data_IF_479460692249
#
_entry.id   IF_479460692249
#
_cell.length_a   1.000
_cell.length_b   1.000
_cell.length_c   1.000
_cell.angle_alpha   90.00
_cell.angle_beta   90.00
_cell.angle_gamma   90.00
#
_symmetry.space_group_name_H-M   'P 1'
#
loop_
_entity.id
_entity.type
_entity.pdbx_description
1 polymer ?
#
# COMPACT_ATOMS: atom_id res chain seq x y z
N UNK A 1 -1.91 -19.55 -7.77
CA UNK A 1 -1.46 -19.20 -6.49
C UNK A 1 -1.84 -20.02 -5.32
N UNK A 2 -0.65 -20.41 -4.56
CA UNK A 2 -1.90 -21.31 -3.07
C UNK A 2 -2.21 -20.66 -2.50
N UNK A 3 -2.21 -19.20 -2.50
CA UNK A 3 -3.45 -18.66 -1.47
C UNK A 3 -4.95 -18.19 -2.76
N UNK A 4 -4.79 -18.59 -3.57
CA UNK A 4 -5.98 -18.42 -4.68
C UNK A 4 -6.38 -17.08 -4.69
N UNK A 5 -4.98 -15.89 -4.84
CA UNK A 5 -4.96 -14.94 -4.81
C UNK A 5 -5.26 -14.02 -6.60
N UNK A 6 -6.10 -13.14 -6.04
CA UNK A 6 -6.28 -12.56 -7.62
C UNK A 6 -5.24 -11.29 -7.80
N UNK A 7 -4.69 -11.12 -9.27
CA UNK A 7 -4.21 -10.03 -9.10
C UNK A 7 -4.50 -8.96 -9.94
N UNK A 8 -4.69 -7.95 -9.53
CA UNK A 8 -5.70 -6.60 -9.87
C UNK A 8 -5.09 -5.23 -10.57
N UNK A 9 -3.47 -5.63 -9.63
CA UNK A 9 -2.85 -4.15 -10.23
C UNK A 9 -2.27 -4.18 -11.33
N UNK A 10 -1.89 -2.46 -11.50
CA UNK A 10 -1.90 -2.39 -12.95
C UNK A 10 -0.82 -1.19 -13.25
N UNK A 11 0.47 -1.33 -13.79
CA UNK A 11 1.18 -0.39 -13.54
C UNK A 11 1.10 0.96 -14.17
N UNK A 12 1.77 1.79 -13.41
CA UNK A 12 1.24 2.72 -13.84
C UNK A 12 0.37 3.57 -12.62
N UNK A 13 -0.19 2.94 -11.94
CA UNK A 13 -1.77 3.62 -11.50
C UNK A 13 -1.34 4.16 -10.02
N UNK A 14 -1.98 5.39 -10.54
CA UNK A 14 -2.31 6.45 -9.31
C UNK A 14 -3.84 6.06 -8.90
N UNK A 15 -4.17 6.45 -7.54
CA UNK A 15 -5.23 6.70 -6.51
C UNK A 15 -6.50 6.75 -7.48
N UNK A 16 -6.29 7.84 -8.78
CA UNK A 16 -7.90 8.33 -8.86
C UNK A 16 -7.33 7.15 -10.26
N UNK A 17 -7.03 6.67 -10.59
CA UNK A 17 -7.09 5.16 -11.21
C UNK A 17 -7.61 4.08 -10.62
N UNK A 18 -7.26 3.87 -9.64
CA UNK A 18 -7.92 3.19 -8.92
C UNK A 18 -9.33 3.40 -8.57
N UNK A 19 -9.52 4.17 -8.18
CA UNK A 19 -11.16 4.38 -7.53
C UNK A 19 -12.13 4.50 -8.82
N UNK A 20 -11.65 5.02 -10.50
CA UNK A 20 -11.84 4.50 -11.59
C UNK A 20 -12.41 3.26 -12.01
N UNK A 21 -11.56 2.80 -11.83
CA UNK A 21 -11.89 1.25 -11.99
C UNK A 21 -12.88 0.60 -10.82
N UNK A 22 -12.97 0.44 -9.80
CA UNK A 22 -13.24 0.46 -9.13
C UNK A 22 -14.56 0.69 -9.08
N UNK A 23 -15.12 1.76 -9.57
CA UNK A 23 -16.15 2.07 -9.99
C UNK A 23 -16.94 1.65 -11.19
N UNK A 24 -16.44 1.05 -12.13
CA UNK A 24 -16.42 0.34 -13.06
C UNK A 24 -16.98 -1.07 -13.07
N UNK A 25 -15.90 -1.88 -12.05
CA UNK A 25 -15.63 -2.98 -11.83
C UNK A 25 -16.21 -3.33 -10.60
N UNK A 26 -17.16 -3.42 -9.71
CA UNK A 26 -16.88 -3.22 -8.54
C UNK A 26 -16.53 -5.08 -8.12
N UNK A 27 -15.65 -4.90 -6.91
CA UNK A 27 -15.13 -6.18 -6.16
C UNK A 27 -16.67 -7.28 -5.26
N UNK A 28 -17.56 -6.47 -5.35
CA UNK A 28 -18.58 -7.05 -4.79
C UNK A 28 -19.09 -9.06 -4.44
N UNK A 29 -18.51 -9.43 -6.41
CA UNK A 29 -18.37 -10.47 -6.61
C UNK A 29 -17.16 -11.62 -6.33
N UNK A 30 -16.41 -10.66 -5.75
CA UNK A 30 -15.09 -11.55 -5.17
C UNK A 30 -14.74 -12.34 -3.87
N UNK A 31 -16.06 -11.95 -2.69
CA UNK A 31 -16.08 -12.82 -2.15
C UNK A 31 -14.60 -12.77 -1.11
N UNK A 32 -13.45 -11.91 -1.26
CA UNK A 32 -12.46 -12.12 -0.73
C UNK A 32 -12.25 -11.77 0.82
N UNK A 33 -11.17 -12.79 0.95
CA UNK A 33 -11.05 -12.90 2.80
C UNK A 33 -10.29 -11.67 2.70
N UNK A 34 -9.53 -11.36 2.45
CA UNK A 34 -8.39 -9.95 2.79
C UNK A 34 -8.06 -9.70 1.10
N UNK A 35 -7.73 -8.31 0.92
CA UNK A 35 -7.89 -7.41 0.08
C UNK A 35 -5.85 -6.25 0.93
N UNK A 36 -4.92 -6.88 -0.46
CA UNK A 36 -3.60 -6.37 0.10
C UNK A 36 -3.84 -4.94 -1.08
N UNK A 37 -3.77 -3.61 -0.94
CA UNK A 37 -3.18 -2.66 -1.54
C UNK A 37 -2.10 -1.89 -1.63
N UNK A 38 -1.40 -1.43 -2.28
CA UNK A 38 0.07 -0.94 -2.55
C UNK A 38 -0.51 0.43 -3.41
N UNK A 39 -0.54 1.67 -3.39
CA UNK A 39 -0.97 2.89 -3.93
C UNK A 39 -0.18 3.86 -3.82
N UNK A 40 -0.26 4.77 -4.53
CA UNK A 40 0.32 6.08 -4.37
C UNK A 40 1.62 6.79 -4.60
N UNK A 41 2.51 5.84 -4.47
CA UNK A 41 3.97 6.10 -4.97
C UNK A 41 4.22 6.71 -6.49
N UNK A 42 2.84 6.53 -7.48
CA UNK A 42 3.31 7.05 -9.05
C UNK A 42 2.57 8.76 -8.74
N UNK A 43 1.64 9.07 -7.50
CA UNK A 43 0.63 10.00 -7.33
C UNK A 43 2.27 11.39 -7.14
N UNK A 44 2.68 10.79 -5.71
CA UNK A 44 4.29 11.77 -5.84
C UNK A 44 5.23 11.69 -6.81
N UNK A 45 5.51 10.37 -7.66
CA UNK A 45 6.53 10.37 -8.86
C UNK A 45 6.08 11.31 -9.96
N UNK A 46 4.90 11.34 -10.26
CA UNK A 46 4.61 12.33 -11.14
C UNK A 46 4.34 13.67 -11.20
N UNK A 47 4.29 14.24 -9.95
CA UNK A 47 4.27 15.74 -9.40
C UNK A 47 2.34 15.80 -9.41
N UNK A 48 1.59 14.59 -9.54
CA UNK A 48 0.40 15.41 -9.62
C UNK A 48 -0.06 15.82 -8.25
N UNK A 49 0.22 14.81 -6.93
CA UNK A 49 -0.03 14.82 -6.05
C UNK A 49 0.80 15.26 -4.95
N UNK A 50 0.74 16.18 -4.12
CA UNK A 50 1.56 16.12 -2.98
C UNK A 50 1.29 15.40 -1.76
N UNK A 51 1.57 14.93 -0.55
CA UNK A 51 1.82 13.88 0.42
C UNK A 51 -0.08 14.25 0.96
N UNK A 52 -0.29 15.57 1.26
CA UNK A 52 -1.68 15.01 1.68
C UNK A 52 -2.72 15.26 0.83
N UNK A 53 -2.51 14.89 -0.56
CA UNK A 53 -3.72 15.19 -1.66
C UNK A 53 -3.31 13.33 -1.76
N UNK A 54 -2.17 12.65 -1.66
CA UNK A 54 -1.58 11.31 -1.78
C UNK A 54 -2.35 10.29 -0.67
N UNK A 55 -2.62 10.65 0.43
CA UNK A 55 -3.02 10.39 1.94
C UNK A 55 -4.65 10.47 1.57
N UNK A 56 -4.95 11.34 1.04
CA UNK A 56 -6.48 11.54 0.26
C UNK A 56 -7.00 10.61 0.04
N UNK A 57 -5.97 10.13 -1.29
CA UNK A 57 -5.97 9.16 -2.27
C UNK A 57 -6.62 7.87 -2.01
N UNK A 58 -5.40 7.82 -0.99
CA UNK A 58 -5.13 6.19 -0.80
C UNK A 58 -6.55 5.66 0.45
N UNK A 59 -6.96 6.74 1.18
CA UNK A 59 -7.58 6.55 2.22
C UNK A 59 -9.06 6.21 1.29
N UNK A 60 -9.61 7.79 0.03
CA UNK A 60 -11.16 6.94 -0.13
C UNK A 60 -10.93 5.62 -0.88
N UNK A 61 -9.72 5.44 -1.69
CA UNK A 61 -9.12 3.99 -2.34
C UNK A 61 -9.72 2.77 -1.03
N UNK A 62 -8.97 3.07 0.22
CA UNK A 62 -8.92 1.92 0.98
C UNK A 62 -10.67 1.60 1.10
N UNK A 63 -11.32 2.90 1.83
CA UNK A 63 -12.66 3.01 1.79
C UNK A 63 -13.84 2.38 0.97
N UNK A 64 -13.27 2.53 -0.02
CA UNK A 64 -13.97 2.20 -1.25
C UNK A 64 -14.56 0.81 -1.58
N UNK A 65 -13.21 0.02 -1.14
CA UNK A 65 -12.40 -1.59 -1.13
C UNK A 65 -13.52 -1.47 -0.05
N UNK A 66 -13.42 -1.25 1.01
CA UNK A 66 -13.98 -1.59 2.29
C UNK A 66 -15.95 -1.62 1.97
N UNK A 67 -16.10 -0.66 1.23
CA UNK A 67 -17.49 -0.67 1.20
C UNK A 67 -17.82 -1.68 -0.45
N UNK A 68 -16.85 -2.14 -0.81
CA UNK A 68 -17.38 -3.39 -1.54
C UNK A 68 -16.91 -4.84 -1.16
N UNK A 69 -16.31 -4.95 -0.10
CA UNK A 69 -15.70 -6.36 0.25
C UNK A 69 -16.30 -6.34 1.74
N UNK A 70 -17.29 -6.52 1.75
CA UNK A 70 -18.35 -7.05 3.37
C UNK A 70 -17.17 -8.09 4.00
N UNK A 71 -16.84 -7.74 5.42
CA UNK A 71 -16.07 -8.50 5.69
C UNK A 71 -14.63 -8.66 5.92
N UNK A 72 -14.16 -8.11 4.65
CA UNK A 72 -12.88 -8.54 4.16
C UNK A 72 -11.80 -7.63 5.17
N UNK A 73 -10.64 -8.03 5.61
CA UNK A 73 -9.79 -7.17 6.00
C UNK A 73 -8.58 -7.03 4.85
N UNK A 74 -8.47 -5.41 5.34
CA UNK A 74 -8.09 -4.70 3.69
C UNK A 74 -6.44 -4.00 4.66
N UNK A 75 -5.75 -4.83 3.79
CA UNK A 75 -3.83 -4.53 4.15
C UNK A 75 -3.72 -3.50 3.26
N UNK A 76 -3.26 -2.18 4.45
CA UNK A 76 -2.84 -1.15 3.36
C UNK A 76 -1.58 -1.19 3.47
N UNK A 77 -0.61 -1.22 2.79
CA UNK A 77 0.97 -1.39 2.23
C UNK A 77 1.60 0.42 2.58
N UNK A 78 2.51 0.31 3.85
CA UNK A 78 2.87 1.40 3.37
C UNK A 78 4.04 1.50 1.96
N UNK A 79 4.17 2.93 1.59
CA UNK A 79 4.40 2.82 0.75
C UNK A 79 5.73 2.93 0.63
N UNK A 80 6.37 2.21 -0.57
CA UNK A 80 8.18 1.94 -0.28
C UNK A 80 8.92 3.00 -0.29
N UNK A 81 9.88 3.53 0.12
CA UNK A 81 10.89 4.61 -0.09
C UNK A 81 11.32 4.15 -1.45
N UNK A 82 11.67 5.25 -2.35
CA UNK A 82 12.24 5.27 -3.65
C UNK A 82 13.44 6.58 -3.45
N UNK A 83 13.84 6.60 -5.07
CA UNK A 83 15.05 7.41 -4.63
C UNK A 83 16.36 6.55 -4.19
N UNK A 84 17.65 6.82 -4.96
CA UNK A 84 18.88 5.97 -4.89
C UNK A 84 19.57 6.16 -3.14
N UNK A 85 19.18 7.60 -2.76
CA UNK A 85 19.43 7.79 -1.29
C UNK A 85 18.67 9.12 -0.66
N UNK A 86 19.15 9.78 0.02
CA UNK A 86 18.29 11.14 0.72
C UNK A 86 17.64 12.03 -0.84
N UNK A 87 15.87 11.32 -0.37
CA UNK A 87 15.53 12.41 -1.46
C UNK A 87 14.34 12.86 -0.82
N UNK A 88 13.71 14.07 -1.18
CA UNK A 88 12.53 14.77 -0.76
C UNK A 88 11.29 14.20 -0.64
N UNK A 89 11.26 13.05 -1.43
CA UNK A 89 9.47 12.68 -1.73
C UNK A 89 10.24 11.05 -0.18
N UNK A 90 10.89 11.02 0.27
CA UNK A 90 10.66 9.78 1.12
C UNK A 90 10.21 10.77 2.44
N UNK A 91 10.67 12.25 2.53
CA UNK A 91 10.22 12.77 3.54
C UNK A 91 8.35 12.56 3.68
N UNK A 92 7.90 12.97 2.14
CA UNK A 92 6.76 12.81 1.91
C UNK A 92 5.96 11.37 2.13
N UNK A 93 6.93 10.16 1.94
CA UNK A 93 6.38 8.88 2.23
C UNK A 93 6.30 8.59 3.55
N UNK A 94 6.94 8.92 4.37
CA UNK A 94 7.23 8.97 5.61
C UNK A 94 5.91 9.95 6.40
N UNK A 95 5.26 10.58 5.94
CA UNK A 95 4.23 11.74 6.77
C UNK A 95 3.11 10.91 6.20
N UNK A 96 3.45 10.49 5.18
CA UNK A 96 1.85 9.84 4.56
C UNK A 96 1.65 8.24 5.33
N UNK A 97 2.91 7.73 5.75
CA UNK A 97 2.85 6.24 6.18
C UNK A 97 2.19 6.37 7.93
N UNK A 98 2.92 7.54 8.28
CA UNK A 98 2.25 7.92 9.54
C UNK A 98 1.60 8.03 9.30
N UNK A 99 0.68 9.00 9.00
CA UNK A 99 -1.29 9.18 8.58
C UNK A 99 -1.48 7.85 8.29
N UNK A 100 -1.45 6.78 7.22
CA UNK A 100 -1.85 5.55 6.89
C UNK A 100 -2.14 4.75 8.83
N UNK A 101 -1.36 4.82 9.30
CA UNK A 101 -1.10 4.33 10.74
C UNK A 101 -2.11 5.37 12.01
N UNK A 102 -2.01 5.92 11.71
CA UNK A 102 -3.18 6.79 12.86
C UNK A 102 -4.86 6.62 11.95
N UNK A 103 -4.74 6.65 10.85
CA UNK A 103 -5.87 6.36 9.94
C UNK A 103 -7.20 5.16 10.69
N UNK A 104 -5.60 3.87 10.55
CA UNK A 104 -6.15 2.32 10.79
C UNK A 104 -6.77 2.78 12.83
N UNK A 105 -6.10 3.24 13.25
CA UNK A 105 -5.83 3.61 15.15
C UNK A 105 -7.65 4.67 15.12
N UNK A 106 -8.23 5.62 13.94
CA UNK A 106 -9.22 6.25 14.72
C UNK A 106 -10.25 4.83 13.98
N UNK A 107 -10.11 4.25 13.01
CA UNK A 107 -11.22 3.25 12.13
C UNK A 107 -11.09 2.21 13.51
N UNK A 108 -10.24 1.83 14.12
CA UNK A 108 -10.42 1.06 15.28
C UNK A 108 -11.06 1.71 16.39
N UNK A 109 -10.72 2.65 16.74
CA UNK A 109 -11.92 3.61 18.27
C UNK A 109 -13.63 3.39 17.41
N UNK A 110 -13.73 3.73 16.43
CA UNK A 110 -15.35 4.11 15.66
C UNK A 110 -15.74 2.69 15.46
N UNK A 111 -14.72 1.21 15.99
CA UNK A 111 -15.51 -0.18 15.53
C UNK A 111 -14.87 -0.65 17.11
N UNK A 112 -15.10 -0.28 17.87
CA UNK A 112 -15.19 -1.33 19.19
C UNK A 112 -13.98 -1.84 19.52
N UNK A 113 -12.78 -1.14 18.58
CA UNK A 113 -11.52 -1.49 18.59
C UNK A 113 -10.79 -3.03 17.75
N UNK A 114 -11.93 -3.09 16.96
CA UNK A 114 -11.39 -3.64 15.48
C UNK A 114 -11.84 -2.76 14.28
N UNK A 115 -10.45 -2.70 13.58
CA UNK A 115 -10.58 -1.92 12.42
C UNK A 115 -10.64 -2.90 11.36
N UNK A 116 -11.44 -2.15 10.00
CA UNK A 116 -11.71 -2.75 9.01
C UNK A 116 -10.49 -3.20 8.41
N UNK A 117 -9.23 -2.27 8.98
CA UNK A 117 -7.67 -2.02 8.29
C UNK A 117 -6.56 -2.15 8.64
N UNK A 118 -5.26 -2.72 8.07
CA UNK A 118 -4.15 -3.31 8.93
C UNK A 118 -3.10 -2.25 8.11
N UNK A 119 -2.07 -1.59 9.00
CA UNK A 119 -0.75 -1.19 7.98
C UNK A 119 0.10 -1.96 8.13
N UNK A 120 0.47 -2.35 6.82
CA UNK A 120 2.08 -3.04 6.72
C UNK A 120 3.38 -2.41 6.63
N UNK A 121 4.19 -2.72 7.66
CA UNK A 121 5.32 -1.36 7.58
C UNK A 121 6.43 -2.77 7.13
N UNK A 122 6.73 -2.47 5.75
CA UNK A 122 7.97 -3.54 4.92
C UNK A 122 9.16 -2.18 4.56
N UNK A 123 8.89 -1.30 4.30
CA UNK A 123 9.33 -0.07 3.58
C UNK A 123 10.85 0.29 4.24
N UNK A 124 11.17 0.44 5.04
CA UNK A 124 12.27 0.59 6.28
C UNK A 124 13.55 -0.69 5.93
N UNK A 125 12.91 -1.69 5.91
CA UNK A 125 13.70 -2.95 5.26
C UNK A 125 14.44 -2.69 3.88
N UNK A 126 14.09 -1.63 3.19
CA UNK A 126 14.72 -1.73 2.19
C UNK A 126 15.85 -0.58 2.09
N UNK A 127 16.30 -0.10 3.31
CA UNK A 127 16.94 0.72 3.39
C UNK A 127 18.24 0.19 4.03
N UNK A 128 19.41 0.85 3.67
CA UNK A 128 20.84 0.52 4.33
C UNK A 128 20.84 1.77 5.44
N UNK A 129 22.27 1.54 5.78
CA UNK A 129 22.28 2.63 7.05
C UNK A 129 22.98 3.66 6.70
N UNK A 130 23.71 3.78 5.41
CA UNK A 130 23.74 5.20 4.64
C UNK A 130 22.85 5.88 4.07
N UNK A 131 21.53 5.23 4.12
CA UNK A 131 19.89 5.45 3.54
C UNK A 131 20.18 5.21 1.89
N UNK A 132 20.86 4.62 1.75
CA UNK A 132 20.65 3.73 -0.10
C UNK A 132 19.86 2.46 -0.14
N UNK A 133 19.32 2.30 -0.87
CA UNK A 133 18.43 1.36 -1.46
C UNK A 133 19.78 0.26 -2.44
N UNK A 134 19.49 -0.88 -1.86
CA UNK A 134 20.44 -1.90 -2.77
C UNK A 134 19.60 -2.24 -3.92
N UNK A 135 20.83 -2.16 -4.87
CA UNK A 135 20.29 -2.62 -6.91
C UNK A 135 19.45 -4.20 -6.86
N UNK A 136 20.30 -4.85 -5.51
CA UNK A 136 19.50 -6.33 -5.49
C UNK A 136 18.25 -6.40 -4.85
N UNK A 137 17.73 -5.05 -4.42
CA UNK A 137 16.33 -5.32 -4.12
C UNK A 137 15.82 -4.10 -4.78
N UNK A 138 16.30 -3.35 -5.50
CA UNK A 138 15.45 -1.99 -6.46
C UNK A 138 16.94 -1.37 -7.13
N UNK A 139 16.52 -2.25 -8.34
CA UNK A 139 17.67 -1.64 -9.31
C UNK A 139 17.94 -0.63 -9.75
N UNK A 140 16.26 0.36 -9.89
CA UNK A 140 16.15 1.43 -10.29
C UNK A 140 15.70 2.31 -9.40
N UNK A 141 15.78 1.89 -7.98
CA UNK A 141 15.22 2.05 -6.80
C UNK A 141 13.55 3.01 -6.66
N UNK A 142 12.40 1.74 -7.31
CA UNK A 142 11.65 2.06 -7.47
C UNK A 142 11.03 0.74 -7.00
N UNK A 143 11.27 0.04 -8.40
CA UNK A 143 10.90 -1.13 -8.36
C UNK A 143 11.41 -2.50 -7.93
N UNK A 144 10.50 -3.41 -7.09
CA UNK A 144 11.38 -4.62 -6.23
C UNK A 144 12.06 -5.91 -7.14
N UNK A 145 13.06 -5.86 -7.25
CA UNK A 145 13.41 -7.41 -7.88
C UNK A 145 12.37 -8.27 -7.08
N UNK A 146 12.90 -9.80 -7.82
CA UNK A 146 12.23 -10.78 -6.66
C UNK A 146 12.71 -11.22 -5.55
N UNK A 147 13.86 -11.03 -5.45
CA UNK A 147 14.58 -10.77 -4.16
C UNK A 147 13.81 -9.84 -2.66
N UNK A 148 13.54 -8.32 -3.37
CA UNK A 148 12.54 -7.51 -2.95
C UNK A 148 11.45 -8.06 -2.29
N UNK A 149 10.66 -8.57 -3.56
CA UNK A 149 9.39 -9.41 -3.64
C UNK A 149 9.34 -10.62 -2.45
N UNK A 150 10.53 -11.44 -2.15
CA UNK A 150 10.18 -12.80 -1.06
C UNK A 150 10.43 -11.77 0.06
N UNK A 151 11.18 -10.48 0.48
CA UNK A 151 11.62 -10.06 1.77
C UNK A 151 9.92 -9.29 1.81
N UNK A 152 9.63 -9.06 0.82
CA UNK A 152 8.06 -7.95 1.40
C UNK A 152 7.10 -9.38 1.97
N UNK A 153 6.99 -9.94 0.77
CA UNK A 153 6.17 -11.39 1.40
C UNK A 153 6.15 -11.77 2.57
N UNK A 154 7.66 -12.01 2.88
CA UNK A 154 7.97 -12.36 4.58
C UNK A 154 6.91 -11.94 5.42
N UNK A 155 7.02 -10.34 5.01
CA UNK A 155 6.67 -9.26 6.02
C UNK A 155 5.12 -9.57 6.57
N UNK A 156 4.39 -9.94 5.16
CA UNK A 156 2.92 -9.64 5.17
C UNK A 156 2.00 -11.25 5.21
N UNK A 157 3.18 -12.15 4.97
CA UNK A 157 2.35 -13.87 4.52
C UNK A 157 1.86 -14.15 5.86
N UNK A 158 2.29 -14.00 6.94
CA UNK A 158 1.71 -14.43 8.16
C UNK A 158 0.48 -14.04 8.89
N UNK A 159 0.04 -12.66 8.05
CA UNK A 159 -0.99 -11.67 8.14
C UNK A 159 -2.33 -12.34 7.74
N UNK A 160 -2.18 -12.96 6.41
CA UNK A 160 -3.10 -12.90 5.60
C UNK A 160 -3.34 -14.65 5.19
N UNK A 161 -2.34 -15.68 5.93
CA UNK A 161 -2.25 -16.74 5.84
C UNK A 161 -3.55 -17.45 7.12
N UNK A 162 -3.82 -16.50 7.71
CA UNK A 162 -4.61 -16.79 9.06
C UNK A 162 -6.34 -17.10 8.25
#
# INVERSE_FOLDING_TARGET
APLGALNLGNSGDRTENVLYRLAQAPLTRLKAKHVVLLIGTNNLGHGTSNAAQTLAGVRAVAEMIASQCDGATIHILEIFPRGEQFHAMRGDVCQINQALRAFVREDAAKHGGKSHYMVNAVGDTFINDDGSISKDIMPDALHLTPKGYDMWADGIISQISK
#
